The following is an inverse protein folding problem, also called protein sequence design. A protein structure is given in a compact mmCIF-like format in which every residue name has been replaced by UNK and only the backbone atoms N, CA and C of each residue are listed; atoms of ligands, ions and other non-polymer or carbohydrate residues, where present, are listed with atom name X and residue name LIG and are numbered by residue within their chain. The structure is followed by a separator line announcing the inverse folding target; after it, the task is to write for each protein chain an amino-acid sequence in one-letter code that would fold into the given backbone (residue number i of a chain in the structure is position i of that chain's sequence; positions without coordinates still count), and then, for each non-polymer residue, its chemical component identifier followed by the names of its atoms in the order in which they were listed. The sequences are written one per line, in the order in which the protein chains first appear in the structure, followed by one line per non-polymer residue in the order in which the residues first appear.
data_IF_916632960291
#
_entry.id   IF_916632960291
#
_cell.length_a   1.000
_cell.length_b   1.000
_cell.length_c   1.000
_cell.angle_alpha   90.00
_cell.angle_beta   90.00
_cell.angle_gamma   90.00
#
_symmetry.space_group_name_H-M   'P 1'
#
loop_
_entity.id
_entity.type
_entity.pdbx_description
1 polymer ?
#
# COMPACT_ATOMS: atom_id res chain seq x y z
N UNK A 1 20.40 -36.01 33.48
CA UNK A 1 19.75 -35.86 34.82
C UNK A 1 18.83 -34.04 34.05
N UNK A 2 18.29 -34.31 33.15
CA UNK A 2 17.13 -33.04 32.85
C UNK A 2 16.24 -32.49 34.43
N UNK A 3 16.75 -31.08 34.55
CA UNK A 3 16.19 -30.39 35.67
C UNK A 3 15.27 -29.65 35.17
N UNK A 4 14.09 -30.04 35.65
CA UNK A 4 12.81 -29.81 35.61
C UNK A 4 12.51 -28.77 36.73
N UNK A 5 12.28 -27.61 36.61
CA UNK A 5 12.00 -26.75 37.64
C UNK A 5 10.54 -27.16 37.66
N UNK A 6 9.80 -27.12 39.41
CA UNK A 6 8.62 -27.26 39.21
C UNK A 6 8.03 -25.27 38.94
N UNK A 7 6.77 -25.26 38.55
CA UNK A 7 6.16 -23.93 38.88
C UNK A 7 5.58 -23.31 40.37
N UNK A 8 6.13 -22.44 40.50
CA UNK A 8 5.55 -21.71 41.73
C UNK A 8 4.58 -21.29 41.72
N UNK A 9 3.12 -21.93 42.86
CA UNK A 9 2.20 -21.82 43.25
C UNK A 9 1.82 -20.38 44.15
N UNK A 10 1.64 -19.08 44.00
CA UNK A 10 1.21 -18.25 45.13
C UNK A 10 -0.35 -18.42 45.29
N UNK A 11 -0.40 -18.44 46.91
CA UNK A 11 -1.71 -18.81 47.31
C UNK A 11 -2.21 -17.58 47.18
N UNK A 12 -3.84 -17.33 46.58
CA UNK A 12 -4.86 -16.29 46.15
C UNK A 12 -4.36 -15.05 45.22
N UNK A 13 -4.09 -15.11 44.31
CA UNK A 13 -4.10 -14.55 43.31
C UNK A 13 -4.79 -15.59 42.29
N UNK A 14 -6.21 -15.10 41.61
CA UNK A 14 -7.03 -15.68 40.69
C UNK A 14 -5.90 -16.09 39.57
N UNK A 15 -5.91 -16.95 38.66
CA UNK A 15 -4.90 -16.93 37.78
C UNK A 15 -5.71 -16.66 36.15
N UNK A 16 -4.35 -16.35 35.67
CA UNK A 16 -4.87 -15.77 34.27
C UNK A 16 -6.02 -16.55 33.28
N UNK A 17 -5.96 -17.56 33.94
CA UNK A 17 -6.94 -18.65 32.96
C UNK A 17 -7.94 -18.31 33.58
N UNK A 18 -8.09 -18.27 35.04
CA UNK A 18 -9.51 -17.43 35.42
C UNK A 18 -9.86 -16.27 34.91
N UNK A 19 -9.32 -15.12 34.92
CA UNK A 19 -9.13 -14.33 34.05
C UNK A 19 -9.66 -14.22 32.58
N UNK A 20 -9.10 -15.19 32.00
CA UNK A 20 -9.39 -15.61 30.46
C UNK A 20 -11.07 -16.54 30.78
N UNK A 21 -10.98 -17.40 31.50
CA UNK A 21 -12.53 -17.97 31.45
C UNK A 21 -13.90 -16.93 31.79
N UNK A 22 -13.43 -15.75 32.63
CA UNK A 22 -14.39 -14.31 32.80
C UNK A 22 -14.94 -13.77 31.76
N UNK A 23 -13.42 -13.41 30.58
CA UNK A 23 -13.94 -12.70 29.56
C UNK A 23 -14.26 -13.58 28.28
N UNK A 24 -14.93 -14.93 28.24
CA UNK A 24 -15.49 -15.98 27.69
C UNK A 24 -16.91 -15.60 27.41
N UNK A 25 -17.15 -15.34 28.75
CA UNK A 25 -18.93 -15.48 29.18
C UNK A 25 -19.79 -14.07 28.45
N UNK A 26 -19.23 -13.19 28.28
CA UNK A 26 -19.85 -12.10 27.37
C UNK A 26 -19.70 -12.57 25.52
N UNK A 27 -20.63 -13.79 25.35
CA UNK A 27 -20.87 -13.39 23.35
C UNK A 27 -22.20 -13.47 23.31
N UNK A 28 -22.47 -12.36 23.50
CA UNK A 28 -24.38 -11.88 23.16
C UNK A 28 -24.24 -12.51 21.35
N UNK A 29 -24.96 -13.43 20.73
CA UNK A 29 -24.57 -14.51 19.94
C UNK A 29 -24.79 -12.89 18.37
N UNK A 30 -26.24 -12.38 19.39
CA UNK A 30 -27.05 -11.08 18.28
C UNK A 30 -26.09 -10.45 18.05
N UNK A 31 -25.54 -9.96 19.23
CA UNK A 31 -24.20 -8.69 19.16
C UNK A 31 -22.70 -9.04 18.48
N UNK A 32 -22.79 -10.63 18.05
CA UNK A 32 -21.82 -10.83 17.39
C UNK A 32 -21.79 -10.96 16.37
N UNK A 33 -23.37 -11.46 15.73
CA UNK A 33 -23.91 -11.51 14.34
C UNK A 33 -23.70 -10.02 13.85
N UNK A 34 -24.35 -8.99 14.54
CA UNK A 34 -24.28 -7.28 14.00
C UNK A 34 -22.92 -6.98 14.06
N UNK A 35 -21.55 -7.11 15.32
CA UNK A 35 -20.65 -6.83 14.88
C UNK A 35 -20.12 -7.82 13.38
N UNK A 36 -20.18 -8.91 13.24
CA UNK A 36 -20.16 -9.45 11.95
C UNK A 36 -20.54 -8.80 10.38
N UNK A 37 -21.99 -8.32 10.80
CA UNK A 37 -22.05 -7.64 9.48
C UNK A 37 -21.62 -5.79 9.45
N UNK A 38 -21.40 -5.57 10.32
CA UNK A 38 -20.76 -3.95 10.53
C UNK A 38 -19.03 -4.22 9.85
N UNK A 39 -18.65 -5.49 10.44
CA UNK A 39 -17.24 -5.44 10.25
C UNK A 39 -17.23 -6.07 8.55
N UNK A 40 -17.95 -6.65 7.90
CA UNK A 40 -17.99 -6.76 6.53
C UNK A 40 -18.59 -5.81 5.67
N UNK A 41 -19.18 -4.80 5.71
CA UNK A 41 -19.29 -3.69 5.41
C UNK A 41 -18.47 -2.55 5.71
N UNK A 42 -17.58 -2.35 5.96
CA UNK A 42 -16.72 -1.31 6.24
C UNK A 42 -15.55 -1.73 5.14
N UNK A 43 -15.59 -1.19 4.21
CA UNK A 43 -14.62 -0.81 2.69
C UNK A 43 -14.41 0.37 3.02
N UNK A 44 -14.44 0.80 3.67
CA UNK A 44 -13.72 2.10 4.21
C UNK A 44 -13.38 1.70 6.03
N UNK A 45 -11.98 2.12 6.37
CA UNK A 45 -11.64 2.71 7.35
C UNK A 45 -12.20 3.90 8.13
N UNK A 46 -11.69 3.93 9.39
CA UNK A 46 -12.05 5.18 9.86
C UNK A 46 -11.25 5.82 10.14
N UNK A 47 -11.48 7.22 9.36
CA UNK A 47 -10.04 8.08 9.51
C UNK A 47 -9.53 8.17 10.81
N UNK A 48 -8.04 8.61 11.29
CA UNK A 48 -7.78 8.83 12.53
C UNK A 48 -8.10 9.96 13.28
N UNK A 49 -8.40 9.46 14.38
CA UNK A 49 -9.15 10.99 15.20
C UNK A 49 -7.98 12.33 15.45
N UNK A 50 -7.15 12.19 15.18
CA UNK A 50 -6.28 13.22 15.36
C UNK A 50 -5.64 13.95 14.24
N UNK A 51 -6.74 14.44 13.49
CA UNK A 51 -6.85 15.77 12.02
C UNK A 51 -6.98 16.91 12.38
N UNK A 52 -6.94 16.92 13.92
CA UNK A 52 -7.46 18.04 14.73
C UNK A 52 -6.40 19.10 15.20
N UNK A 53 -5.52 19.75 14.88
CA UNK A 53 -4.99 20.84 15.69
C UNK A 53 -3.30 20.53 15.66
N UNK A 54 -2.55 21.45 14.75
CA UNK A 54 -1.00 20.81 14.85
C UNK A 54 -0.91 22.29 15.55
N UNK A 55 0.14 22.18 16.49
CA UNK A 55 0.94 23.45 17.17
C UNK A 55 1.58 24.16 15.62
N UNK A 56 1.74 25.69 16.14
CA UNK A 56 1.48 26.60 15.52
C UNK A 56 2.85 26.95 14.57
N UNK A 57 4.12 26.17 15.47
CA UNK A 57 5.19 26.30 15.69
C UNK A 57 6.33 25.38 15.00
N UNK A 58 5.37 23.98 14.53
CA UNK A 58 6.01 22.87 13.91
C UNK A 58 6.08 23.58 12.02
N UNK A 59 6.73 23.15 11.12
CA UNK A 59 7.00 23.06 9.94
C UNK A 59 5.48 22.39 9.62
N UNK A 60 4.74 22.25 8.34
CA UNK A 60 3.33 22.96 8.39
C UNK A 60 3.68 21.18 8.01
N UNK A 61 2.67 19.94 7.82
CA UNK A 61 3.20 18.73 8.17
C UNK A 61 3.12 18.65 6.21
N UNK A 62 3.54 17.54 5.95
CA UNK A 62 3.70 17.08 4.47
C UNK A 62 2.01 16.50 4.35
N UNK A 63 1.13 16.49 4.97
CA UNK A 63 -0.08 16.16 4.74
C UNK A 63 -0.73 17.02 4.07
N UNK A 64 -0.67 17.77 3.51
CA UNK A 64 -1.02 18.51 2.03
C UNK A 64 -0.45 18.46 1.02
N UNK A 65 0.26 17.30 1.03
CA UNK A 65 1.43 16.67 -0.44
C UNK A 65 0.12 15.74 -1.08
N UNK A 66 -0.01 16.31 -2.09
CA UNK A 66 -0.97 15.50 -2.89
C UNK A 66 -0.01 13.73 -3.53
N UNK A 67 -1.06 12.79 -2.77
CA UNK A 67 -0.76 11.82 -3.25
C UNK A 67 -0.27 11.19 -5.15
N UNK A 68 0.90 11.12 -4.93
CA UNK A 68 1.51 10.73 -6.56
C UNK A 68 1.65 8.90 -6.35
N UNK A 69 1.13 8.42 -7.53
CA UNK A 69 1.91 7.27 -7.81
C UNK A 69 2.74 7.20 -8.80
N UNK A 70 3.26 6.03 -8.88
CA UNK A 70 3.91 5.30 -10.84
C UNK A 70 3.63 5.20 -11.17
N UNK A 71 3.01 5.67 -13.08
CA UNK A 71 2.23 5.03 -13.81
C UNK A 71 2.36 3.42 -14.73
N UNK A 72 3.95 3.19 -14.45
CA UNK A 72 4.32 1.88 -14.68
C UNK A 72 3.97 0.75 -14.25
N UNK A 73 4.16 0.89 -12.72
CA UNK A 73 3.41 0.20 -11.54
C UNK A 73 2.08 0.13 -11.05
N UNK A 74 1.20 0.70 -12.04
CA UNK A 74 -0.15 0.77 -11.73
C UNK A 74 -0.68 -0.65 -13.18
N UNK A 75 0.39 -0.75 -13.71
CA UNK A 75 -0.55 -1.66 -14.71
C UNK A 75 -0.29 -3.01 -14.67
N UNK A 76 0.72 -2.91 -13.66
CA UNK A 76 1.79 -4.58 -13.04
C UNK A 76 1.04 -4.59 -11.44
N UNK A 77 0.84 -5.25 -10.84
CA UNK A 77 1.07 -5.51 -9.07
C UNK A 77 2.56 -5.95 -8.79
N UNK A 78 3.23 -5.02 -8.44
CA UNK A 78 4.23 -5.28 -8.01
C UNK A 78 4.33 -5.58 -6.29
N UNK A 79 3.29 -6.53 -5.84
CA UNK A 79 2.99 -6.37 -4.76
C UNK A 79 1.74 -7.52 -4.42
N UNK A 80 1.76 -8.11 -3.36
CA UNK A 80 0.77 -9.13 -2.87
C UNK A 80 -0.67 -8.05 -2.60
N UNK A 81 -1.85 -8.79 -3.06
CA UNK A 81 -3.00 -8.01 -2.67
C UNK A 81 -3.38 -7.93 -1.62
N UNK A 82 -3.00 -9.23 -0.91
CA UNK A 82 -3.98 -9.98 0.64
C UNK A 82 -3.25 -8.70 1.71
N UNK A 83 -3.70 -9.05 2.79
CA UNK A 83 -3.09 -8.32 3.77
C UNK A 83 -1.76 -9.24 4.24
N UNK A 84 -1.50 -10.26 4.53
CA UNK A 84 -1.03 -11.41 4.55
C UNK A 84 0.46 -11.41 3.12
N UNK A 85 1.60 -11.35 3.73
CA UNK A 85 2.80 -11.56 2.80
C UNK A 85 2.82 -12.56 1.62
N UNK A 86 2.81 -12.45 0.83
CA UNK A 86 3.12 -13.78 -0.01
C UNK A 86 4.47 -13.96 -0.83
N UNK A 87 4.94 -15.43 -0.70
CA UNK A 87 6.21 -16.04 -1.05
C UNK A 87 6.68 -16.15 -1.98
N UNK A 88 5.28 -16.82 -2.62
CA UNK A 88 5.33 -17.32 -4.21
C UNK A 88 5.45 -16.09 -4.79
N UNK A 89 6.15 -16.33 -6.34
CA UNK A 89 7.16 -14.98 -7.04
C UNK A 89 5.74 -14.61 -8.02
N UNK A 90 5.30 -13.27 -8.46
CA UNK A 90 4.59 -12.85 -9.36
C UNK A 90 5.25 -12.99 -10.90
N UNK A 91 4.60 -13.67 -12.03
CA UNK A 91 5.24 -13.59 -13.30
C UNK A 91 4.20 -12.94 -14.38
N UNK A 92 4.79 -12.22 -14.63
CA UNK A 92 4.29 -11.46 -16.04
C UNK A 92 4.86 -11.20 -17.13
N UNK A 93 4.16 -12.76 -18.22
CA UNK A 93 4.33 -12.71 -19.40
C UNK A 93 4.17 -11.79 -20.61
N UNK A 94 4.79 -10.53 -20.91
CA UNK A 94 4.19 -9.65 -21.20
C UNK A 94 4.72 -9.88 -23.28
N UNK A 95 4.67 -9.33 -24.41
CA UNK A 95 5.02 -9.52 -25.58
C UNK A 95 6.42 -9.22 -25.88
N UNK A 96 6.82 -8.36 -25.09
CA UNK A 96 8.29 -7.60 -25.49
C UNK A 96 9.33 -7.96 -23.73
N UNK A 97 8.83 -8.26 -22.79
CA UNK A 97 9.34 -8.59 -21.79
C UNK A 97 8.73 -9.71 -21.09
N UNK A 98 9.47 -10.40 -20.27
CA UNK A 98 9.27 -11.08 -18.94
C UNK A 98 9.70 -10.66 -17.46
N UNK A 99 8.77 -10.46 -16.81
CA UNK A 99 8.44 -9.55 -15.08
C UNK A 99 8.52 -10.43 -14.09
N UNK A 100 9.16 -10.52 -13.55
CA UNK A 100 9.17 -11.17 -12.50
C UNK A 100 9.29 -10.69 -10.76
N UNK A 101 8.13 -10.63 -9.97
CA UNK A 101 8.39 -10.18 -8.92
C UNK A 101 9.06 -11.18 -7.77
N UNK A 102 9.72 -10.99 -7.25
CA UNK A 102 10.14 -11.93 -5.83
C UNK A 102 10.35 -11.06 -4.75
N UNK A 103 9.75 -11.64 -3.44
CA UNK A 103 9.56 -11.10 -1.88
C UNK A 103 11.12 -12.22 -1.70
N UNK A 104 11.74 -11.73 0.14
CA UNK A 104 12.73 -12.28 0.96
C UNK A 104 11.76 -13.49 1.22
N UNK A 105 13.00 -14.30 1.08
CA UNK A 105 12.29 -15.73 1.74
C UNK A 105 11.71 -15.85 3.19
N UNK A 106 12.19 -14.76 4.03
CA UNK A 106 11.97 -14.81 5.26
C UNK A 106 10.84 -13.87 6.04
N UNK A 107 10.81 -12.56 4.65
CA UNK A 107 9.91 -11.76 5.23
C UNK A 107 8.56 -11.89 3.94
N UNK A 108 9.16 -11.78 3.18
CA UNK A 108 7.75 -12.22 2.26
C UNK A 108 7.49 -10.98 1.20
N UNK A 109 6.75 -10.83 0.15
CA UNK A 109 6.54 -9.88 -0.85
C UNK A 109 6.19 -8.89 -0.61
N UNK A 110 6.45 -7.51 -0.49
CA UNK A 110 5.34 -6.32 -0.12
C UNK A 110 4.02 -6.34 -0.31
N UNK A 111 2.94 -6.21 0.14
CA UNK A 111 1.95 -5.71 0.61
C UNK A 111 1.55 -4.85 -0.40
N UNK A 112 -0.30 -4.66 -0.87
CA UNK A 112 -0.30 -3.40 -1.28
C UNK A 112 -0.52 -2.04 -0.13
N UNK A 113 -0.75 -2.57 1.06
CA UNK A 113 -0.96 -1.88 2.17
C UNK A 113 0.64 -1.63 2.44
N UNK A 114 1.70 -1.86 2.78
CA UNK A 114 3.11 -1.49 2.37
C UNK A 114 3.31 -0.75 1.35
N UNK A 115 3.27 -0.73 0.15
CA UNK A 115 2.76 -0.26 -1.13
C UNK A 115 2.57 1.57 -0.67
N UNK A 116 1.90 1.82 0.47
CA UNK A 116 1.41 3.12 0.95
C UNK A 116 3.03 4.00 1.52
N UNK A 117 3.99 3.23 2.01
CA UNK A 117 5.27 3.62 1.98
C UNK A 117 5.96 4.29 1.10
N UNK A 118 5.97 3.37 -0.07
CA UNK A 118 6.46 3.85 -1.48
C UNK A 118 5.29 5.23 -2.19
N UNK A 119 4.71 5.21 -2.29
CA UNK A 119 3.21 6.62 -2.54
C UNK A 119 3.62 7.34 -1.85
N UNK A 120 4.13 7.48 -0.35
CA UNK A 120 4.59 8.29 0.42
C UNK A 120 6.39 8.78 -0.24
N UNK A 121 7.04 7.90 -0.14
CA UNK A 121 8.71 8.18 -1.04
C UNK A 121 8.09 8.99 -2.32
N UNK A 122 7.59 8.57 -3.51
CA UNK A 122 7.41 8.89 -4.50
C UNK A 122 6.81 10.49 -4.45
N UNK A 123 5.85 10.73 -3.84
CA UNK A 123 5.08 12.11 -3.36
C UNK A 123 6.26 13.23 -3.02
N UNK A 124 6.85 12.89 -1.83
CA UNK A 124 7.82 13.32 -0.82
C UNK A 124 8.58 14.24 -2.14
N UNK A 125 9.26 12.88 -3.06
CA UNK A 125 10.35 13.42 -3.98
C UNK A 125 9.79 14.37 -4.99
N UNK A 126 8.71 14.00 -5.72
CA UNK A 126 7.37 14.95 -6.22
C UNK A 126 7.49 16.05 -6.06
N UNK A 127 6.97 16.40 -4.33
CA UNK A 127 6.90 17.64 -4.16
C UNK A 127 8.36 18.51 -4.56
N UNK A 128 9.33 18.04 -3.39
CA UNK A 128 10.69 18.70 -3.62
C UNK A 128 10.97 19.10 -4.49
N UNK A 129 10.58 18.13 -5.78
CA UNK A 129 11.13 18.43 -7.46
C UNK A 129 10.40 19.97 -8.03
N UNK A 130 9.34 20.08 -7.58
CA UNK A 130 7.96 20.77 -8.03
C UNK A 130 8.59 22.49 -7.31
N UNK A 131 9.48 22.41 -5.89
CA UNK A 131 9.66 23.31 -5.06
C UNK A 131 10.40 23.85 -5.74
N UNK A 132 11.54 22.90 -6.09
CA UNK A 132 12.95 23.19 -6.73
C UNK A 132 12.89 24.15 -7.76
N UNK A 133 11.64 23.65 -8.73
CA UNK A 133 11.46 24.04 -9.86
C UNK A 133 10.89 25.43 -10.24
N UNK A 134 10.14 25.89 -8.84
CA UNK A 134 9.72 26.91 -8.69
C UNK A 134 10.50 27.84 -8.42
N UNK A 135 11.63 27.61 -7.70
CA UNK A 135 12.60 28.24 -7.08
C UNK A 135 13.80 28.80 -8.33
N UNK A 136 14.36 27.67 -9.06
CA UNK A 136 15.03 27.67 -10.25
C UNK A 136 14.69 29.42 -11.10
N UNK A 137 12.64 28.56 -11.25
CA UNK A 137 11.34 30.25 -12.18
C UNK A 137 12.18 31.35 -11.83
N UNK A 138 11.99 31.77 -10.34
CA UNK A 138 12.66 32.74 -9.34
C UNK A 138 13.39 33.16 -9.51
N UNK A 139 14.94 32.31 -10.22
CA UNK A 139 16.58 32.93 -10.43
C UNK A 139 16.84 32.19 -9.01
N UNK A 140 16.58 31.50 -8.17
CA UNK A 140 17.61 31.19 -6.73
C UNK A 140 18.40 29.91 -7.41
N UNK A 141 19.47 29.57 -6.76
CA UNK A 141 20.07 28.51 -6.93
C UNK A 141 19.45 26.61 -7.14
N UNK A 142 20.12 26.39 -7.97
CA UNK A 142 19.99 25.13 -8.63
C UNK A 142 20.32 24.28 -7.64
N UNK A 143 19.39 23.27 -6.86
CA UNK A 143 20.04 22.51 -6.14
C UNK A 143 18.58 20.69 -6.81
N UNK A 144 19.68 19.69 -5.88
CA UNK A 144 18.63 18.56 -6.70
C UNK A 144 18.18 17.99 -5.37
N UNK A 145 17.23 17.33 -5.15
CA UNK A 145 16.72 16.57 -3.83
C UNK A 145 17.30 15.84 -3.62
N UNK A 146 17.66 15.55 -2.51
CA UNK A 146 18.76 14.26 -1.49
C UNK A 146 17.94 12.71 -2.40
N UNK A 147 19.14 11.73 -2.25
CA UNK A 147 18.28 10.78 -2.94
C UNK A 147 18.16 9.58 -1.62
N UNK A 148 17.94 10.23 -0.61
CA UNK A 148 17.44 9.70 0.97
C UNK A 148 16.68 10.71 1.25
N UNK A 149 15.33 10.11 2.19
CA UNK A 149 14.27 11.01 3.27
C UNK A 149 14.50 10.44 4.51
N UNK A 150 13.68 11.44 4.89
CA UNK A 150 13.88 11.01 6.75
C UNK A 150 12.72 11.52 6.88
N UNK A 151 11.68 11.02 6.94
CA UNK A 151 10.27 11.12 7.73
C UNK A 151 10.28 10.88 9.01
N UNK A 152 9.53 11.75 10.34
CA UNK A 152 9.00 11.31 11.19
C UNK A 152 7.92 9.96 11.14
N UNK A 153 8.02 9.26 12.60
CA UNK A 153 6.77 8.23 12.30
C UNK A 153 5.73 8.82 12.43
N UNK A 154 5.48 9.76 13.07
CA UNK A 154 3.93 10.29 13.09
C UNK A 154 3.69 10.89 11.82
N UNK A 155 4.68 11.56 11.59
CA UNK A 155 4.61 11.82 10.33
C UNK A 155 4.16 10.90 8.70
N UNK A 156 4.57 10.14 8.84
CA UNK A 156 4.71 8.78 7.69
C UNK A 156 2.94 8.18 7.52
N UNK A 157 3.09 7.82 9.04
CA UNK A 157 1.36 7.23 9.81
C UNK A 157 0.55 8.35 9.34
N UNK A 158 0.63 9.47 9.65
CA UNK A 158 -0.31 10.45 9.48
C UNK A 158 -0.62 10.39 7.91
N UNK A 159 0.31 10.60 7.34
CA UNK A 159 0.24 10.13 5.60
C UNK A 159 -0.71 8.75 4.76
N UNK A 160 0.13 7.79 5.75
CA UNK A 160 -1.01 6.64 5.67
C UNK A 160 -2.53 6.36 6.28
N UNK A 161 -2.69 7.52 6.84
CA UNK A 161 -3.78 7.44 7.54
C UNK A 161 -4.13 6.03 8.68
N UNK A 162 -2.99 5.89 9.01
CA UNK A 162 -2.71 4.98 10.37
C UNK A 162 -2.89 5.44 11.82
N UNK A 163 -3.52 4.91 12.12
CA UNK A 163 -3.47 4.82 14.12
C UNK A 163 -1.81 5.54 14.50
N UNK A 164 -1.87 6.08 15.57
CA UNK A 164 -0.50 6.37 16.07
C UNK A 164 -0.85 5.18 17.73
N UNK A 165 -0.11 3.87 17.43
CA UNK A 165 0.01 2.83 18.13
C UNK A 165 1.30 1.77 18.56
N UNK A 166 1.51 1.05 19.37
CA UNK A 166 2.60 0.71 19.38
C UNK A 166 2.75 -0.99 18.10
N UNK A 167 1.31 -1.13 17.93
CA UNK A 167 1.89 -2.36 16.85
C UNK A 167 1.78 -1.83 15.64
N UNK A 168 1.39 -0.57 15.15
CA UNK A 168 1.94 -0.02 14.50
C UNK A 168 3.17 0.57 13.76
N UNK A 169 4.16 0.70 14.94
CA UNK A 169 5.60 0.44 14.80
C UNK A 169 5.80 -0.42 14.41
N UNK A 170 5.97 -1.68 14.75
CA UNK A 170 6.09 -2.80 14.91
C UNK A 170 5.66 -3.59 13.39
N UNK A 171 4.47 -2.82 12.57
CA UNK A 171 4.33 -3.06 11.35
C UNK A 171 4.67 -2.35 10.15
N UNK A 172 5.04 -1.05 11.08
CA UNK A 172 6.20 0.24 9.83
C UNK A 172 7.31 -0.93 9.47
N UNK A 173 8.42 -1.51 10.83
CA UNK A 173 9.25 -2.07 10.83
C UNK A 173 9.45 -2.97 9.45
N UNK A 174 8.33 -4.13 9.46
CA UNK A 174 8.08 -5.15 8.68
C UNK A 174 8.03 -5.14 6.96
N UNK A 175 6.97 -3.41 7.63
CA UNK A 175 6.64 -3.29 5.98
C UNK A 175 7.80 -2.78 5.13
N UNK A 176 9.26 -2.20 5.76
CA UNK A 176 10.36 -1.46 5.24
C UNK A 176 11.17 -2.33 4.82
N UNK A 177 10.95 -3.76 5.60
CA UNK A 177 11.70 -4.93 5.51
C UNK A 177 10.80 -5.74 4.21
N UNK A 178 9.81 -5.89 4.21
CA UNK A 178 9.31 -6.10 2.81
C UNK A 178 9.76 -5.44 1.65
N UNK A 179 9.35 -4.01 1.78
CA UNK A 179 9.82 -3.62 0.72
C UNK A 179 11.28 -3.43 0.07
N UNK A 180 12.30 -3.38 1.01
CA UNK A 180 13.23 -3.35 0.63
C UNK A 180 13.96 -4.99 -0.08
N UNK A 181 13.23 -5.97 0.62
CA UNK A 181 13.66 -7.33 -0.21
C UNK A 181 12.89 -7.40 -1.39
N UNK A 182 11.47 -6.38 -1.60
CA UNK A 182 10.89 -6.63 -3.24
C UNK A 182 11.52 -6.56 -3.89
N UNK A 183 12.19 -8.04 -5.13
CA UNK A 183 12.89 -7.55 -5.92
C UNK A 183 12.11 -7.51 -7.41
N UNK A 184 11.97 -6.50 -7.95
CA UNK A 184 11.24 -7.03 -9.89
C UNK A 184 12.12 -6.92 -10.56
N UNK A 185 12.27 -8.03 -11.27
CA UNK A 185 13.07 -8.67 -12.19
C UNK A 185 12.79 -8.46 -13.57
N UNK A 186 13.42 -7.80 -15.02
CA UNK A 186 12.54 -7.72 -16.17
C UNK A 186 13.50 -7.86 -17.07
N UNK A 187 13.27 -8.66 -17.81
CA UNK A 187 14.07 -9.74 -18.54
C UNK A 187 13.51 -8.79 -20.17
N UNK A 188 13.88 -8.18 -20.83
CA UNK A 188 13.27 -7.57 -22.08
C UNK A 188 14.14 -8.61 -23.25
N UNK A 189 13.42 -9.16 -24.14
CA UNK A 189 13.38 -9.95 -25.11
C UNK A 189 13.51 -9.48 -26.51
N UNK A 190 14.43 -9.17 -27.30
CA UNK A 190 14.38 -8.17 -28.44
C UNK A 190 14.60 -9.55 -29.41
N UNK A 191 14.99 -9.00 -30.73
CA UNK A 191 15.49 -10.18 -31.40
C UNK A 191 16.55 -10.06 -31.60
N UNK A 192 17.68 -8.90 -31.32
CA UNK A 192 19.18 -8.60 -31.51
C UNK A 192 20.39 -8.82 -30.28
N UNK A 193 19.25 -8.05 -28.98
CA UNK A 193 19.63 -8.15 -28.01
C UNK A 193 18.78 -8.45 -26.54
N UNK A 194 19.08 -9.63 -25.13
CA UNK A 194 18.68 -9.46 -24.39
C UNK A 194 19.48 -8.57 -23.41
N UNK A 195 18.46 -7.59 -22.50
CA UNK A 195 18.80 -6.97 -20.93
C UNK A 195 17.72 -7.47 -19.91
N UNK A 196 18.83 -7.65 -19.04
CA UNK A 196 18.19 -7.97 -17.64
C UNK A 196 18.61 -6.77 -16.87
N UNK A 197 17.18 -6.11 -16.14
CA UNK A 197 17.66 -5.59 -15.13
C UNK A 197 16.75 -6.00 -13.78
N UNK A 198 17.15 -5.68 -12.62
CA UNK A 198 17.00 -5.95 -11.56
C UNK A 198 16.78 -4.58 -10.38
N UNK A 199 15.57 -4.53 -9.75
CA UNK A 199 15.37 -3.07 -9.22
C UNK A 199 14.76 -3.65 -8.11
N UNK A 200 14.96 -2.73 -7.04
CA UNK A 200 13.68 -2.73 -5.67
C UNK A 200 12.97 -1.76 -5.63
N UNK A 201 11.83 -1.68 -4.77
CA UNK A 201 10.67 -0.93 -4.82
C UNK A 201 11.39 0.42 -3.50
N UNK A 202 12.16 0.32 -2.43
CA UNK A 202 12.79 0.87 -1.68
C UNK A 202 14.40 0.23 -1.84
N UNK A 203 15.53 1.68 -1.53
CA UNK A 203 16.53 1.09 -1.68
C UNK A 203 17.16 0.76 0.11
N UNK A 204 18.22 1.59 0.51
CA UNK A 204 18.33 0.86 2.21
C UNK A 204 17.32 1.71 2.88
N UNK A 205 17.00 1.31 3.94
CA UNK A 205 16.64 1.71 5.25
C UNK A 205 17.30 1.60 6.48
N UNK A 206 17.45 2.67 7.43
CA UNK A 206 17.58 2.56 9.20
C UNK A 206 17.28 3.16 9.87
N UNK A 207 16.53 2.45 10.81
CA UNK A 207 15.56 2.71 11.58
C UNK A 207 16.66 2.55 13.23
N UNK A 208 16.59 3.93 13.89
CA UNK A 208 17.17 4.08 14.91
C UNK A 208 16.15 4.24 16.13
N UNK A 209 16.44 3.29 17.12
CA UNK A 209 15.19 3.10 18.33
C UNK A 209 16.26 3.09 19.55
N UNK A 210 15.30 4.35 20.57
CA UNK A 210 16.24 4.81 21.90
C UNK A 210 15.81 3.30 22.31
N UNK A 211 17.27 3.15 23.38
CA UNK A 211 17.07 1.86 23.84
C UNK A 211 16.51 1.87 25.41
N UNK A 212 16.06 3.13 26.09
CA UNK A 212 15.61 3.15 27.27
C UNK A 212 13.95 3.30 26.71
N UNK A 213 13.29 3.51 25.72
CA UNK A 213 12.00 3.58 25.85
C UNK A 213 11.26 3.05 24.74
N UNK A 214 12.29 2.15 23.77
CA UNK A 214 12.31 1.49 22.62
C UNK A 214 10.90 1.85 21.99
N UNK A 215 11.26 3.28 21.70
CA UNK A 215 10.73 3.70 20.86
C UNK A 215 11.72 4.19 19.56
N UNK A 216 10.79 4.36 18.66
CA UNK A 216 11.37 4.94 17.40
C UNK A 216 11.69 6.03 17.32
N UNK A 217 13.40 6.66 16.78
CA UNK A 217 13.85 7.72 16.59
C UNK A 217 14.12 8.20 15.72
N UNK A 218 14.60 7.78 14.44
CA UNK A 218 14.74 8.26 13.28
C UNK A 218 14.58 7.28 12.26
N UNK A 219 13.73 7.29 10.91
CA UNK A 219 13.76 6.12 10.00
C UNK A 219 14.25 7.10 9.09
N UNK A 220 15.77 6.60 8.34
CA UNK A 220 16.34 7.57 6.94
C UNK A 220 15.53 6.02 5.52
N UNK A 221 14.84 6.41 4.29
CA UNK A 221 14.84 5.87 3.31
C UNK A 221 15.74 5.84 2.52
N UNK A 222 16.16 5.26 1.79
CA UNK A 222 17.13 5.46 0.39
C UNK A 222 16.03 5.39 -0.56
N UNK A 223 16.15 6.08 -1.63
CA UNK A 223 15.23 6.20 -2.23
C UNK A 223 16.09 5.73 -3.78
N UNK A 224 15.37 4.50 -4.29
CA UNK A 224 16.49 3.84 -5.80
C UNK A 224 16.37 4.48 -6.76
N UNK A 225 17.51 3.87 -7.20
CA UNK A 225 18.07 5.04 -9.19
C UNK A 225 17.09 5.04 -9.53
N UNK A 226 16.41 4.29 -10.27
CA UNK A 226 15.39 4.24 -11.05
C UNK A 226 14.10 4.97 -10.71
N UNK A 227 13.87 5.02 -9.55
CA UNK A 227 12.48 5.93 -9.03
C UNK A 227 13.40 7.50 -8.92
N UNK A 228 14.43 7.82 -8.56
CA UNK A 228 15.16 9.22 -8.75
C UNK A 228 14.94 9.35 -9.90
N UNK A 229 15.82 8.66 -11.02
CA UNK A 229 15.88 9.13 -11.88
C UNK A 229 14.05 9.75 -12.98
N UNK A 230 13.37 8.87 -12.34
CA UNK A 230 12.42 8.62 -13.32
C UNK A 230 11.39 9.99 -12.71
N UNK A 231 12.24 10.89 -11.51
CA UNK A 231 11.43 11.67 -11.14
C UNK A 231 12.23 13.07 -11.52
N UNK A 232 13.30 12.84 -10.79
CA UNK A 232 14.41 14.42 -10.62
C UNK A 232 15.18 14.71 -12.46
N UNK A 233 15.48 13.43 -12.97
CA UNK A 233 16.07 14.05 -14.31
C UNK A 233 15.45 13.88 -15.46
N UNK A 234 14.07 13.50 -15.60
CA UNK A 234 12.91 13.06 -16.68
C UNK A 234 12.16 14.88 -16.28
N UNK A 235 12.47 15.43 -17.42
CA UNK A 235 11.09 17.15 -17.93
C UNK A 235 9.58 17.22 -16.77
N UNK A 236 8.90 15.89 -17.41
CA UNK A 236 7.56 15.38 -17.26
C UNK A 236 7.60 13.97 -16.42
N UNK A 237 7.79 13.76 -15.14
CA UNK A 237 7.74 12.69 -14.79
C UNK A 237 6.39 11.96 -14.64
N UNK A 238 6.51 10.78 -14.80
CA UNK A 238 5.64 9.70 -15.08
C UNK A 238 4.44 9.25 -13.97
N UNK A 239 4.25 10.32 -13.05
CA UNK A 239 3.32 10.37 -11.98
C UNK A 239 1.81 10.42 -12.08
N UNK A 240 1.29 9.69 -11.44
CA UNK A 240 -0.03 10.39 -11.52
C UNK A 240 -0.68 10.71 -9.63
N UNK A 241 -1.94 11.89 -9.60
CA UNK A 241 -2.20 12.13 -8.45
C UNK A 241 -3.55 10.84 -8.08
N UNK A 242 -3.53 10.39 -7.00
CA UNK A 242 -4.53 9.51 -5.93
C UNK A 242 -5.64 10.56 -5.64
N UNK A 243 -6.34 10.57 -4.85
CA UNK A 243 -7.06 11.03 -4.15
C UNK A 243 -6.37 10.57 -2.68
N UNK A 244 -6.43 11.38 -1.67
CA UNK A 244 -6.41 10.93 -0.09
C UNK A 244 -7.08 9.70 0.11
N UNK A 245 -8.00 9.74 0.12
CA UNK A 245 -9.18 8.96 0.60
C UNK A 245 -8.79 7.27 0.42
N UNK A 246 -8.22 6.86 -0.68
CA UNK A 246 -7.60 5.60 -1.04
C UNK A 246 -6.92 5.38 0.35
N UNK A 247 -6.41 5.90 0.83
CA UNK A 247 -5.55 5.22 1.93
C UNK A 247 -6.68 4.72 3.22
N UNK A 248 -8.44 5.31 2.93
CA UNK A 248 -8.74 4.74 4.26
C UNK A 248 -9.56 3.41 3.24
N UNK A 249 -8.92 2.74 2.13
CA UNK A 249 -9.59 1.52 1.68
C UNK A 249 -8.71 0.45 1.97
N UNK A 250 -9.89 -0.26 2.68
CA UNK A 250 -9.65 -1.57 3.69
C UNK A 250 -8.82 -2.41 3.22
N UNK A 251 -9.47 -2.82 2.07
CA UNK A 251 -9.31 -4.10 1.26
C UNK A 251 -8.74 -4.06 -0.12
N UNK A 252 -7.23 -4.47 -0.12
CA UNK A 252 -6.45 -4.49 -0.93
C UNK A 252 -7.01 -4.73 -2.86
N UNK A 253 -8.12 -5.75 -2.88
CA UNK A 253 -9.06 -5.80 -3.73
C UNK A 253 -9.48 -4.26 -4.36
N UNK A 254 -9.70 -3.35 -3.31
CA UNK A 254 -10.43 -2.14 -3.70
C UNK A 254 -9.17 -1.61 -3.86
N UNK A 255 -8.20 -1.39 -3.22
CA UNK A 255 -7.10 -0.15 -3.29
C UNK A 255 -6.11 -0.80 -5.33
N UNK A 256 -6.41 -1.71 -5.65
CA UNK A 256 -5.99 -2.39 -6.68
C UNK A 256 -6.79 -1.80 -7.74
N UNK A 257 -8.25 -1.83 -7.71
CA UNK A 257 -9.40 -1.27 -8.51
C UNK A 257 -9.29 0.17 -8.97
N UNK A 258 -8.62 0.80 -7.89
CA UNK A 258 -8.91 2.44 -7.66
C UNK A 258 -7.74 2.55 -8.59
N UNK A 259 -6.63 2.44 -8.27
CA UNK A 259 -5.16 1.91 -8.93
C UNK A 259 -5.45 1.46 -10.29
N UNK A 260 -6.23 0.61 -10.79
CA UNK A 260 -6.19 0.56 -12.36
C UNK A 260 -7.41 1.06 -12.48
N UNK A 261 -8.22 1.70 -12.53
CA UNK A 261 -9.33 2.80 -12.54
C UNK A 261 -8.37 4.27 -12.73
N UNK A 262 -7.77 4.73 -12.11
CA UNK A 262 -6.62 5.52 -11.95
C UNK A 262 -6.47 5.58 -13.60
N UNK A 263 -5.55 4.57 -13.38
CA UNK A 263 -4.67 4.63 -14.75
C UNK A 263 -5.32 4.29 -15.89
N UNK A 264 -6.59 3.65 -15.94
CA UNK A 264 -7.37 3.18 -17.23
C UNK A 264 -8.47 4.62 -17.58
N UNK A 265 -9.29 4.99 -16.86
CA UNK A 265 -10.40 5.91 -16.87
C UNK A 265 -9.87 7.10 -16.81
N UNK A 266 -8.98 7.60 -15.95
CA UNK A 266 -8.56 9.13 -16.03
C UNK A 266 -9.66 9.62 -15.34
N UNK A 267 -9.86 10.48 -16.38
CA UNK A 267 -11.19 11.56 -15.94
C UNK A 267 -12.37 11.49 -16.96
N UNK A 268 -12.31 10.30 -17.41
CA UNK A 268 -13.45 9.73 -18.87
C UNK A 268 -13.93 8.12 -18.38
N UNK A 269 -14.07 7.36 -19.17
CA UNK A 269 -14.46 6.17 -18.46
C UNK A 269 -13.50 5.43 -19.64
N UNK A 270 -13.49 3.81 -18.81
CA UNK A 270 -12.56 2.63 -19.32
C UNK A 270 -13.07 1.17 -19.20
N UNK A 271 -12.97 0.53 -20.35
CA UNK A 271 -13.79 -1.04 -19.84
C UNK A 271 -12.37 -1.65 -20.46
N UNK A 272 -12.20 -2.97 -19.61
CA UNK A 272 -11.08 -3.95 -19.71
C UNK A 272 -12.03 -5.26 -19.54
N UNK A 273 -11.74 -6.24 -20.44
CA UNK A 273 -12.13 -7.50 -19.99
C UNK A 273 -11.81 -8.54 -18.99
N UNK A 274 -12.56 -9.10 -18.14
CA UNK A 274 -12.06 -9.83 -17.24
C UNK A 274 -10.42 -10.27 -16.73
N UNK A 275 -10.80 -11.26 -17.87
CA UNK A 275 -8.92 -12.17 -18.49
C UNK A 275 -7.94 -11.32 -18.13
N UNK A 276 -7.92 -9.79 -18.86
CA UNK A 276 -7.16 -8.64 -18.45
C UNK A 276 -6.77 -8.14 -17.11
N UNK A 277 -7.51 -8.38 -16.67
CA UNK A 277 -7.68 -7.73 -14.91
C UNK A 277 -6.98 -9.04 -14.17
N UNK A 278 -7.74 -9.82 -14.31
CA UNK A 278 -7.10 -11.43 -13.79
C UNK A 278 -5.91 -11.41 -13.60
N UNK A 279 -5.14 -10.88 -15.20
CA UNK A 279 -3.60 -10.87 -15.41
C UNK A 279 -2.65 -9.91 -14.84
N UNK A 280 -3.42 -8.70 -14.80
CA UNK A 280 -3.05 -7.74 -14.05
C UNK A 280 -2.53 -7.51 -12.39
N UNK A 281 -3.44 -8.21 -12.30
CA UNK A 281 -3.87 -8.55 -10.65
C UNK A 281 -3.18 -9.41 -9.88
N UNK A 282 -1.97 -10.43 -10.52
CA UNK A 282 -1.06 -11.00 -10.38
C UNK A 282 -1.07 -12.32 -9.25
N UNK A 283 -2.55 -12.34 -8.97
CA UNK A 283 -3.03 -13.38 -8.12
C UNK A 283 -2.48 -15.00 -8.25
N UNK A 284 -2.41 -15.71 -7.57
CA UNK A 284 -2.31 -17.32 -7.28
C UNK A 284 -3.56 -18.13 -7.71
N UNK A 285 -4.78 -17.29 -7.24
CA UNK A 285 -5.92 -17.82 -7.13
C UNK A 285 -6.39 -18.37 -8.69
N UNK A 286 -7.18 -19.90 -8.53
CA UNK A 286 -7.64 -19.99 -10.05
C UNK A 286 -8.48 -19.04 -10.69
N UNK A 287 -8.67 -18.84 -12.12
CA UNK A 287 -9.62 -17.72 -12.20
C UNK A 287 -10.95 -17.88 -12.00
N UNK A 288 -11.81 -18.77 -12.04
CA UNK A 288 -12.76 -19.41 -11.18
C UNK A 288 -13.04 -18.66 -10.09
N UNK A 289 -12.17 -18.89 -8.96
CA UNK A 289 -12.74 -18.56 -7.95
C UNK A 289 -12.51 -16.42 -7.79
N UNK A 290 -11.51 -16.21 -8.47
CA UNK A 290 -11.13 -15.00 -8.26
C UNK A 290 -11.88 -14.04 -9.03
N UNK A 291 -12.59 -14.85 -10.12
CA UNK A 291 -14.17 -14.21 -11.00
C UNK A 291 -14.88 -14.10 -9.66
N UNK A 292 -15.39 -14.75 -9.15
CA UNK A 292 -16.47 -14.70 -7.85
C UNK A 292 -15.96 -13.83 -7.10
N UNK A 293 -14.85 -13.84 -6.53
CA UNK A 293 -14.49 -13.00 -5.59
C UNK A 293 -14.60 -11.38 -5.32
N UNK A 294 -13.87 -11.29 -7.56
CA UNK A 294 -13.88 -9.78 -7.69
C UNK A 294 -15.66 -9.19 -7.97
N UNK A 295 -16.28 -10.84 -8.38
CA UNK A 295 -17.83 -10.36 -8.54
C UNK A 295 -18.58 -9.68 -7.26
N UNK A 296 -18.21 -10.07 -6.10
CA UNK A 296 -18.57 -10.01 -4.50
C UNK A 296 -17.94 -8.67 -4.26
N UNK A 297 -16.67 -8.62 -4.60
CA UNK A 297 -16.36 -6.95 -4.68
C UNK A 297 -16.96 -5.84 -5.33
N UNK A 298 -17.17 -6.04 -6.32
CA UNK A 298 -17.30 -5.51 -7.07
C UNK A 298 -19.42 -4.90 -6.56
N UNK A 299 -19.85 -6.28 -6.38
CA UNK A 299 -21.53 -5.74 -5.22
C UNK A 299 -21.31 -5.07 -4.29
N UNK A 300 -20.17 -5.33 -3.45
CA UNK A 300 -20.28 -4.19 -2.22
C UNK A 300 -19.10 -2.55 -2.78
N UNK A 301 -18.72 -2.81 -3.66
CA UNK A 301 -18.58 -1.04 -3.85
C UNK A 301 -20.21 -0.56 -5.00
N UNK A 302 -20.87 -1.19 -4.68
CA UNK A 302 -22.55 -0.22 -5.33
C UNK A 302 -22.55 0.45 -3.79
N UNK A 303 -22.64 0.12 -2.54
CA UNK A 303 -23.34 0.50 -1.17
C UNK A 303 -22.10 1.80 -0.92
N UNK A 304 -20.61 1.23 -0.88
CA UNK A 304 -19.37 2.43 -1.04
C UNK A 304 -18.33 2.22 -2.09
N UNK A 305 -18.90 3.26 -3.26
CA UNK A 305 -18.12 3.17 -4.39
C UNK A 305 -16.71 3.63 -3.57
N UNK A 306 -16.02 3.41 -4.90
CA UNK A 306 -14.53 4.21 -4.57
C UNK A 306 -14.28 5.71 -5.08
N UNK A 307 -13.16 6.27 -4.18
CA UNK A 307 -13.35 7.12 -4.36
C UNK A 307 -13.10 7.75 -5.73
N UNK A 308 -13.74 9.27 -6.50
CA UNK A 308 -13.58 9.23 -7.58
C UNK A 308 -13.97 8.73 -8.65
N UNK A 309 -14.35 7.18 -8.80
CA UNK A 309 -14.67 6.22 -9.68
C UNK A 309 -15.71 5.29 -8.83
N UNK A 310 -16.72 4.72 -10.20
CA UNK A 310 -17.31 3.86 -10.20
C UNK A 310 -17.23 2.84 -11.39
N UNK A 311 -17.70 1.26 -10.25
CA UNK A 311 -17.07 -0.05 -11.17
C UNK A 311 -18.28 -0.45 -11.49
N UNK A 312 -18.32 -0.97 -12.46
CA UNK A 312 -19.52 -1.88 -12.99
C UNK A 312 -19.33 -3.21 -13.14
N UNK A 313 -20.36 -4.39 -13.36
CA UNK A 313 -19.93 -5.62 -14.23
C UNK A 313 -21.23 -5.59 -15.44
N UNK A 314 -20.24 -5.61 -16.17
CA UNK A 314 -20.83 -5.69 -17.76
C UNK A 314 -20.91 -7.62 -18.37
N UNK A 315 -21.54 -7.68 -18.64
CA UNK A 315 -22.07 -8.96 -19.41
C UNK A 315 -22.57 -8.34 -20.84
N UNK A 316 -21.59 -9.40 -21.85
CA UNK A 316 -22.37 -9.01 -23.27
C UNK A 316 -21.91 -10.33 -23.80
N UNK A 317 -23.25 -11.07 -23.95
CA UNK A 317 -22.86 -12.67 -24.26
C UNK A 317 -22.15 -13.36 -23.19
N UNK A 318 -21.39 -13.89 -24.14
CA UNK A 318 -20.34 -14.76 -22.86
C UNK A 318 -19.35 -14.04 -22.24
N UNK A 319 -19.22 -12.87 -22.92
CA UNK A 319 -17.58 -11.94 -21.96
C UNK A 319 -18.19 -11.46 -21.31
N UNK A 320 -17.49 -11.22 -20.20
CA UNK A 320 -17.84 -10.26 -18.81
C UNK A 320 -16.07 -9.14 -18.83
N UNK A 321 -16.81 -7.89 -19.04
CA UNK A 321 -16.17 -6.52 -18.66
C UNK A 321 -16.43 -6.18 -17.43
N UNK A 322 -15.37 -5.00 -17.20
CA UNK A 322 -15.29 -4.12 -15.81
C UNK A 322 -15.54 -2.82 -16.44
N UNK A 323 -16.82 -2.28 -16.62
CA UNK A 323 -16.78 -0.90 -16.77
C UNK A 323 -16.17 0.12 -15.25
N UNK A 324 -15.50 1.10 -16.03
CA UNK A 324 -14.93 2.27 -14.56
C UNK A 324 -15.03 3.13 -15.27
N UNK A 325 -15.82 4.39 -14.40
CA UNK A 325 -16.45 5.54 -14.58
C UNK A 325 -16.00 6.64 -13.89
N UNK A 326 -14.93 7.78 -13.98
CA UNK A 326 -14.98 8.63 -13.43
C UNK A 326 -15.78 9.29 -12.94
N UNK A 327 -16.32 9.59 -11.80
CA UNK A 327 -17.86 10.33 -11.24
C UNK A 327 -16.89 11.62 -10.41
N UNK A 328 -16.02 12.04 -10.72
CA UNK A 328 -15.45 13.31 -9.61
C UNK A 328 -15.68 13.14 -8.50
N UNK A 329 -14.71 14.34 -7.83
CA UNK A 329 -14.89 14.18 -5.95
C UNK A 329 -16.49 14.54 -5.60
N UNK A 330 -17.64 13.82 -5.88
CA UNK A 330 -18.43 14.22 -5.02
C UNK A 330 -18.51 14.23 -3.45
N UNK A 331 -18.28 15.78 -3.01
CA UNK A 331 -18.21 16.33 -1.93
C UNK A 331 -19.17 15.57 -0.93
#
# INVERSE_FOLDING_TARGET
MTDTKQPYVSDNCETYTDLEDSHEKIKNPELASILKKVNRSRNYRKPPIDNKQLDIFEPPPLTDISTKDEISLMDIAVFGLGRKPRFEPIEYNLKDAHIMVQGGTNCGMATIFDYDIFLYMISYLTNEMNRIKKEIKKGNDDYLPPRSIKPSVAELLNYCRRDHGGENYKLLEKSLERLSTTKISITKVNSKNRRNGMFSLIGDYNITTQKETGRISDITISIPEWVYDGIVRIENPTVLTLNPDYFLLDKGAHRFLHRLARKAAGKTEATYSLEKIYERSGTTRVFRRWKSDIKSTIAALKENPLPEYSISWETKGKKVNIKMIYTGNKK
#
